data_IF_256689663929
#
_entry.id   IF_256689663929
#
_cell.length_a   1.000
_cell.length_b   1.000
_cell.length_c   1.000
_cell.angle_alpha   90.00
_cell.angle_beta   90.00
_cell.angle_gamma   90.00
#
_symmetry.space_group_name_H-M   'P 1'
#
loop_
_entity.id
_entity.type
_entity.pdbx_description
1 polymer ?
#
# COMPACT_ATOMS: atom_id res chain seq x y z
N UNK A 1 15.94 -27.27 26.21
CA UNK A 1 17.47 -26.90 25.25
C UNK A 1 17.81 -25.65 24.72
N UNK A 2 18.52 -24.43 24.97
CA UNK A 2 18.36 -23.34 24.41
C UNK A 2 19.26 -23.50 23.10
N UNK A 3 19.08 -23.20 22.39
CA UNK A 3 20.41 -22.86 21.06
C UNK A 3 20.04 -21.33 20.26
N UNK A 4 21.13 -20.84 20.56
CA UNK A 4 21.82 -19.45 20.09
C UNK A 4 22.41 -19.67 18.84
N UNK A 5 22.07 -19.53 18.02
CA UNK A 5 22.84 -19.12 16.19
C UNK A 5 22.16 -18.98 15.38
N UNK A 6 22.18 -17.88 14.59
CA UNK A 6 21.29 -17.62 13.24
C UNK A 6 22.83 -17.83 12.35
N UNK A 7 22.48 -18.95 10.93
CA UNK A 7 23.29 -19.14 9.71
C UNK A 7 22.58 -19.80 8.28
N UNK A 8 23.12 -19.66 7.68
CA UNK A 8 22.51 -19.94 6.48
C UNK A 8 22.78 -21.97 6.30
N UNK A 9 21.28 -22.68 6.07
CA UNK A 9 21.25 -23.82 5.18
C UNK A 9 21.22 -23.85 4.19
N UNK A 10 22.00 -25.21 3.70
CA UNK A 10 22.15 -25.61 2.32
C UNK A 10 20.98 -26.63 1.43
N UNK A 11 20.76 -25.86 0.85
CA UNK A 11 19.83 -26.27 -0.35
C UNK A 11 18.90 -27.17 -0.21
N UNK A 12 17.62 -26.71 -0.53
CA UNK A 12 15.93 -27.83 -1.18
C UNK A 12 16.53 -28.01 -2.86
N UNK A 13 16.77 -28.87 -3.30
CA UNK A 13 16.74 -28.63 -4.63
C UNK A 13 14.98 -29.67 -5.31
N UNK A 14 14.13 -28.99 -6.02
CA UNK A 14 13.05 -29.96 -6.58
C UNK A 14 13.41 -30.88 -7.42
N UNK A 15 12.60 -31.50 -7.05
CA UNK A 15 12.55 -33.26 -7.87
C UNK A 15 11.11 -32.96 -8.90
N UNK A 16 11.36 -33.12 -10.28
CA UNK A 16 10.58 -33.62 -11.21
C UNK A 16 9.54 -33.98 -11.89
N UNK A 17 10.20 -35.40 -11.65
CA UNK A 17 10.15 -36.51 -12.10
C UNK A 17 8.86 -37.08 -12.27
N UNK A 18 7.81 -36.59 -11.62
CA UNK A 18 6.51 -36.90 -12.75
C UNK A 18 5.50 -36.30 -11.51
N UNK A 19 4.42 -35.74 -11.94
CA UNK A 19 3.30 -35.19 -12.76
C UNK A 19 1.66 -35.50 -11.92
N UNK A 20 0.96 -34.70 -11.57
CA UNK A 20 0.01 -34.04 -12.07
C UNK A 20 -0.92 -33.22 -11.64
N UNK A 21 -1.88 -32.53 -10.94
CA UNK A 21 -2.74 -31.73 -10.30
C UNK A 21 -2.10 -30.06 -10.79
N UNK A 22 -3.36 -29.30 -10.74
CA UNK A 22 -3.28 -27.86 -11.03
C UNK A 22 -2.84 -27.14 -10.35
N UNK A 23 -1.51 -26.70 -9.81
CA UNK A 23 -0.44 -26.07 -9.36
C UNK A 23 -0.22 -25.02 -10.66
N UNK A 24 -1.16 -24.12 -11.16
CA UNK A 24 -0.22 -22.99 -11.58
C UNK A 24 0.48 -21.94 -10.70
N UNK A 25 1.72 -22.12 -11.11
CA UNK A 25 2.87 -22.07 -10.02
C UNK A 25 2.64 -20.27 -9.89
N UNK A 26 2.07 -20.17 -8.45
CA UNK A 26 2.54 -18.99 -8.37
C UNK A 26 4.10 -18.76 -7.74
N UNK A 27 5.07 -17.85 -8.64
CA UNK A 27 6.35 -18.12 -8.27
C UNK A 27 6.22 -16.43 -7.54
N UNK A 28 6.90 -16.55 -6.33
CA UNK A 28 7.19 -15.47 -5.83
C UNK A 28 8.76 -15.06 -6.11
N UNK A 29 9.14 -14.11 -6.82
CA UNK A 29 10.39 -14.03 -7.69
C UNK A 29 11.25 -13.14 -6.45
N UNK A 30 10.48 -12.38 -4.95
CA UNK A 30 11.56 -11.72 -4.69
C UNK A 30 10.71 -12.21 -3.10
N UNK A 31 11.74 -12.66 -1.60
CA UNK A 31 11.06 -12.13 -0.90
C UNK A 31 12.06 -10.23 -0.20
N UNK A 32 10.95 -9.47 0.27
CA UNK A 32 11.85 -8.06 0.74
C UNK A 32 12.03 -8.37 1.99
N UNK A 33 12.63 -8.33 3.04
CA UNK A 33 12.79 -7.57 3.98
C UNK A 33 12.56 -6.27 4.37
N UNK A 34 11.68 -6.13 5.61
CA UNK A 34 11.04 -5.22 6.10
C UNK A 34 11.79 -4.12 6.69
N UNK A 35 11.95 -3.12 6.37
CA UNK A 35 12.21 -1.60 6.60
C UNK A 35 12.12 -0.91 7.71
N UNK A 36 12.60 -1.04 8.92
CA UNK A 36 11.67 -0.23 9.99
C UNK A 36 10.92 1.01 9.63
N UNK A 37 10.85 1.57 8.64
CA UNK A 37 10.61 3.22 8.30
C UNK A 37 8.80 2.50 7.11
N UNK A 38 9.17 1.34 6.50
CA UNK A 38 8.16 1.16 6.12
C UNK A 38 6.99 0.24 6.44
N UNK A 39 5.23 0.21 6.59
CA UNK A 39 4.82 -0.47 7.03
C UNK A 39 4.73 -1.48 6.40
N UNK A 40 6.12 -3.02 6.47
CA UNK A 40 6.11 -3.87 5.46
C UNK A 40 6.61 -5.13 7.34
N UNK A 41 6.30 -5.90 6.88
CA UNK A 41 6.25 -7.31 7.69
C UNK A 41 5.42 -8.27 6.80
N UNK A 42 5.87 -9.26 7.30
CA UNK A 42 5.23 -10.93 6.22
C UNK A 42 4.02 -10.14 5.43
N UNK A 43 3.27 -9.88 4.81
CA UNK A 43 2.27 -9.88 4.15
C UNK A 43 1.41 -11.54 4.05
N UNK A 44 0.17 -11.67 4.38
CA UNK A 44 0.02 -12.93 4.29
C UNK A 44 -0.79 -13.09 2.99
N UNK A 45 0.11 -14.76 2.61
CA UNK A 45 -0.34 -15.13 1.04
C UNK A 45 -1.87 -14.96 1.20
N UNK A 46 -2.51 -14.69 0.26
CA UNK A 46 -4.01 -15.24 0.09
C UNK A 46 -3.56 -16.14 -1.18
N UNK A 47 -3.94 -17.51 -0.80
CA UNK A 47 -4.21 -18.49 -2.07
C UNK A 47 -5.68 -18.51 -2.20
N UNK A 48 -5.65 -18.42 -4.19
CA UNK A 48 -6.97 -19.13 -4.73
C UNK A 48 -6.66 -20.44 -4.88
N UNK A 49 -7.63 -21.38 -4.03
CA UNK A 49 -7.31 -22.85 -3.88
C UNK A 49 -8.41 -23.28 -5.19
N UNK A 50 -9.71 -22.91 -5.55
CA UNK A 50 -10.28 -23.18 -6.90
C UNK A 50 -11.20 -21.73 -6.92
N UNK A 51 -11.11 -21.20 -8.28
CA UNK A 51 -11.76 -20.26 -9.12
C UNK A 51 -12.87 -20.93 -10.03
N UNK A 52 -14.19 -21.10 -9.04
CA UNK A 52 -15.22 -21.30 -9.64
C UNK A 52 -16.21 -20.03 -10.28
N UNK A 53 -16.88 -20.53 -11.46
CA UNK A 53 -17.64 -19.29 -12.04
C UNK A 53 -18.99 -18.86 -11.12
N UNK A 54 -19.51 -17.84 -10.42
CA UNK A 54 -20.53 -17.56 -10.00
C UNK A 54 -19.66 -16.97 -8.15
N UNK A 55 -19.17 -17.98 -6.84
CA UNK A 55 -19.16 -17.70 -6.01
C UNK A 55 -17.34 -17.85 -5.55
N UNK A 56 -16.62 -16.82 -5.91
CA UNK A 56 -14.91 -17.16 -5.04
C UNK A 56 -15.08 -17.30 -4.24
N UNK A 57 -14.55 -18.57 -3.48
CA UNK A 57 -14.25 -18.15 -1.82
C UNK A 57 -12.78 -17.82 -2.05
N UNK A 58 -11.87 -17.41 -1.11
CA UNK A 58 -10.57 -16.90 -0.84
C UNK A 58 -10.45 -17.54 0.10
N UNK A 59 -9.20 -17.99 0.57
CA UNK A 59 -8.76 -18.26 2.03
C UNK A 59 -7.19 -17.48 1.88
N UNK A 60 -7.32 -16.39 2.97
CA UNK A 60 -5.75 -16.50 3.38
C UNK A 60 -5.37 -16.73 4.52
N UNK A 61 -4.11 -17.06 4.58
CA UNK A 61 -3.45 -17.69 6.13
C UNK A 61 -2.35 -17.05 6.23
N UNK A 62 -2.13 -16.87 7.32
CA UNK A 62 -0.64 -15.90 7.87
C UNK A 62 -0.12 -17.29 9.13
N UNK A 63 0.94 -16.91 9.30
CA UNK A 63 1.65 -17.50 10.46
C UNK A 63 2.10 -16.25 11.47
N UNK A 64 1.62 -15.82 12.38
CA UNK A 64 2.75 -14.56 13.21
C UNK A 64 3.83 -15.26 13.97
N UNK A 65 5.09 -14.84 13.81
CA UNK A 65 5.93 -15.24 14.38
C UNK A 65 6.29 -14.45 15.89
N UNK A 66 5.21 -13.89 15.87
CA UNK A 66 5.28 -12.74 18.00
C UNK A 66 3.85 -13.17 18.14
N UNK A 67 3.59 -13.21 18.95
CA UNK A 67 2.40 -12.85 20.12
C UNK A 67 1.95 -11.80 19.73
N UNK A 68 0.22 -11.23 19.61
CA UNK A 68 -0.39 -10.39 19.57
C UNK A 68 -2.08 -10.57 19.07
N UNK A 69 -2.71 -9.43 18.43
CA UNK A 69 -3.58 -9.15 17.79
C UNK A 69 -3.37 -8.97 16.07
N UNK A 70 -3.96 -9.91 15.61
CA UNK A 70 -3.82 -9.84 14.31
C UNK A 70 -4.85 -9.63 13.36
N UNK A 71 -5.09 -8.97 12.47
CA UNK A 71 -6.46 -9.41 11.47
C UNK A 71 -6.65 -9.31 10.09
N UNK A 72 -6.87 -9.87 9.37
CA UNK A 72 -6.40 -10.63 7.88
C UNK A 72 -7.77 -10.15 7.45
N UNK A 73 -7.55 -9.27 6.34
CA UNK A 73 -8.34 -8.77 5.14
C UNK A 73 -8.19 -9.61 3.83
N UNK A 74 -9.53 -9.95 3.64
CA UNK A 74 -9.65 -10.44 1.67
C UNK A 74 -10.35 -9.29 1.18
N UNK A 75 -9.71 -8.14 0.02
CA UNK A 75 -10.31 -7.20 -0.50
C UNK A 75 -10.34 -7.64 -1.81
N UNK A 76 -11.51 -7.34 -2.42
CA UNK A 76 -11.71 -7.21 -4.04
C UNK A 76 -11.13 -5.76 -4.56
N UNK A 77 -10.07 -5.72 -5.47
CA UNK A 77 -10.00 -4.19 -5.96
C UNK A 77 -10.71 -4.11 -7.34
N UNK A 78 -11.38 -3.02 -6.86
CA UNK A 78 -12.22 -2.63 -8.41
C UNK A 78 -11.04 -1.35 -8.81
N UNK A 79 -11.25 -1.67 -10.44
CA UNK A 79 -10.40 -0.38 -11.28
C UNK A 79 -11.65 0.88 -10.54
N UNK A 80 -10.79 1.93 -10.89
CA UNK A 80 -11.39 2.96 -10.65
C UNK A 80 -11.24 4.47 -9.55
N UNK A 81 -9.98 3.77 -9.00
CA UNK A 81 -9.77 4.79 -7.95
C UNK A 81 -8.86 4.24 -6.63
N UNK A 82 -8.32 5.16 -5.92
CA UNK A 82 -7.50 4.69 -4.29
C UNK A 82 -8.87 4.39 -3.41
N UNK A 83 -8.94 3.76 -2.58
CA UNK A 83 -9.52 3.63 -1.30
C UNK A 83 -9.01 5.21 -0.60
N UNK A 84 -9.78 6.11 0.07
CA UNK A 84 -9.17 7.02 0.74
C UNK A 84 -10.34 7.11 2.31
N UNK A 85 -9.49 7.18 3.45
CA UNK A 85 -9.98 7.41 4.80
C UNK A 85 -9.67 9.07 5.12
N UNK A 86 -11.00 9.32 5.14
CA UNK A 86 -10.90 11.02 5.98
C UNK A 86 -10.40 11.50 7.16
N UNK A 87 -10.05 12.02 7.85
CA UNK A 87 -9.77 12.02 9.46
C UNK A 87 -9.79 13.79 9.62
N UNK A 88 -10.56 14.25 10.86
CA UNK A 88 -10.87 15.45 11.26
C UNK A 88 -9.66 15.60 12.50
N UNK A 89 -8.51 15.15 12.19
CA UNK A 89 -7.19 15.60 12.90
C UNK A 89 -6.16 15.27 12.31
N UNK A 90 -5.17 16.21 11.65
CA UNK A 90 -4.15 15.78 11.11
C UNK A 90 -3.06 14.96 11.28
N UNK A 91 -3.33 14.10 12.34
CA UNK A 91 -2.82 12.72 12.80
C UNK A 91 -3.04 11.51 12.34
N UNK A 92 -3.97 11.39 11.40
CA UNK A 92 -4.87 10.47 10.84
C UNK A 92 -4.68 9.17 12.15
N UNK A 93 -5.80 10.10 13.17
CA UNK A 93 -6.03 8.76 14.37
C UNK A 93 -6.65 8.46 14.08
N UNK A 94 -7.81 7.72 14.21
CA UNK A 94 -9.10 6.58 14.21
C UNK A 94 -10.22 6.97 15.05
N UNK A 95 -10.78 7.23 15.16
CA UNK A 95 -11.83 7.20 13.47
C UNK A 95 -11.63 7.73 12.44
N UNK A 96 -11.86 6.98 11.28
CA UNK A 96 -12.19 8.14 10.08
C UNK A 96 -13.30 8.06 9.91
N UNK A 97 -13.79 9.73 9.56
CA UNK A 97 -15.45 10.33 9.41
C UNK A 97 -15.86 10.10 8.37
N UNK A 98 -14.77 9.92 7.33
CA UNK A 98 -15.46 9.57 5.99
C UNK A 98 -14.58 8.59 4.66
N UNK A 99 -14.81 7.86 4.46
CA UNK A 99 -14.34 7.20 3.71
C UNK A 99 -15.58 7.29 2.19
N UNK A 100 -14.27 7.12 1.21
CA UNK A 100 -14.95 7.01 -0.47
C UNK A 100 -13.31 6.32 -1.28
N UNK A 101 -13.60 5.95 -2.37
CA UNK A 101 -12.88 5.77 -3.64
C UNK A 101 -12.85 6.79 -4.77
N UNK A 102 -11.24 7.28 -4.60
CA UNK A 102 -11.27 8.53 -5.34
C UNK A 102 -10.59 8.15 -6.55
N UNK A 103 -11.04 9.11 -7.75
CA UNK A 103 -10.53 8.20 -8.98
C UNK A 103 -8.79 8.64 -9.12
N UNK A 104 -8.52 9.77 -8.69
CA UNK A 104 -7.46 10.25 -9.18
C UNK A 104 -6.94 11.06 -7.87
N UNK A 105 -5.88 11.14 -7.68
CA UNK A 105 -5.36 11.80 -6.86
C UNK A 105 -4.86 13.64 -7.39
N UNK A 106 -5.72 14.18 -7.25
CA UNK A 106 -5.85 15.69 -7.27
C UNK A 106 -7.13 16.87 -6.92
N UNK A 107 -6.38 17.01 -5.98
CA UNK A 107 -7.15 17.83 -5.55
C UNK A 107 -6.91 19.51 -5.04
N UNK A 108 -7.85 20.07 -5.11
CA UNK A 108 -7.87 21.95 -4.80
C UNK A 108 -9.06 22.46 -4.24
N UNK A 109 -8.89 22.30 -2.51
CA UNK A 109 -10.35 22.56 -1.83
C UNK A 109 -9.92 24.16 -1.80
N UNK A 110 -8.77 24.14 -1.96
CA UNK A 110 -8.48 26.15 -1.36
C UNK A 110 -8.76 26.20 -0.30
N UNK A 111 -9.59 27.19 0.13
CA UNK A 111 -10.42 27.31 1.93
C UNK A 111 -11.41 26.61 1.75
N UNK A 112 -11.91 25.53 0.90
CA UNK A 112 -13.13 25.10 1.59
C UNK A 112 -12.53 23.91 2.00
N UNK A 113 -13.78 23.43 2.70
CA UNK A 113 -14.15 21.84 3.53
C UNK A 113 -13.27 20.91 2.38
N UNK A 114 -12.33 19.89 3.49
CA UNK A 114 -11.96 18.56 2.89
C UNK A 114 -13.03 17.36 3.20
N UNK A 115 -13.21 17.57 4.38
CA UNK A 115 -14.40 16.36 5.12
C UNK A 115 -15.79 17.70 5.17
N UNK A 116 -16.68 16.60 6.18
CA UNK A 116 -17.96 16.88 6.24
C UNK A 116 -17.69 18.26 7.20
N UNK A 117 -16.93 18.60 8.15
CA UNK A 117 -16.74 19.88 8.50
C UNK A 117 -15.50 20.30 9.28
N UNK A 118 -13.86 19.28 8.76
CA UNK A 118 -13.05 19.69 8.63
C UNK A 118 -12.65 20.44 7.27
N UNK A 119 -11.94 21.74 7.45
CA UNK A 119 -11.08 22.29 6.73
C UNK A 119 -9.60 22.50 6.60
N UNK A 120 -9.59 22.80 8.04
CA UNK A 120 -8.20 23.08 8.75
C UNK A 120 -8.11 21.86 9.72
N UNK A 121 -6.53 21.18 9.83
CA UNK A 121 -6.07 20.32 10.86
C UNK A 121 -7.17 18.96 10.32
N UNK A 122 -6.79 18.52 9.10
CA UNK A 122 -7.50 17.28 8.75
C UNK A 122 -6.31 16.41 7.83
N UNK A 123 -6.31 15.07 7.66
CA UNK A 123 -5.65 14.33 7.10
C UNK A 123 -6.41 13.16 6.54
N UNK A 124 -5.58 12.84 5.33
CA UNK A 124 -6.34 12.12 4.41
C UNK A 124 -5.22 10.97 4.03
N UNK A 125 -5.74 9.49 4.25
CA UNK A 125 -4.71 8.15 3.92
C UNK A 125 -5.73 7.45 2.45
N UNK A 126 -4.88 7.83 1.39
CA UNK A 126 -5.52 6.52 0.43
C UNK A 126 -4.26 5.31 0.04
N UNK A 127 -5.04 4.31 -0.11
CA UNK A 127 -4.32 3.47 -0.69
C UNK A 127 -4.41 2.34 -1.56
N UNK A 128 -3.68 1.70 -2.62
CA UNK A 128 -4.16 0.94 -3.54
C UNK A 128 -3.82 0.32 -4.05
N UNK A 129 -3.65 -0.13 -5.66
CA UNK A 129 -2.72 -0.47 -6.71
C UNK A 129 -2.54 0.60 -7.90
N UNK A 130 -1.15 0.56 -8.24
CA UNK A 130 -0.79 1.29 -9.22
C UNK A 130 -0.53 -0.09 -10.39
N UNK A 131 -0.49 0.60 -11.77
CA UNK A 131 -0.60 -0.90 -12.68
C UNK A 131 0.03 0.26 -13.84
N UNK A 132 1.76 0.06 -14.18
CA UNK A 132 2.13 1.18 -15.13
C UNK A 132 1.73 0.63 -16.34
N UNK A 133 1.48 1.33 -17.42
CA UNK A 133 1.92 0.23 -18.73
C UNK A 133 2.54 0.29 -19.33
N UNK A 134 4.03 0.42 -19.05
CA UNK A 134 5.09 0.26 -19.50
C UNK A 134 6.47 0.01 -18.41
N UNK A 135 7.49 -1.05 -18.56
CA UNK A 135 8.39 -1.22 -18.20
C UNK A 135 9.63 -0.12 -17.95
N UNK A 136 9.78 0.85 -17.20
CA UNK A 136 10.54 1.65 -17.44
C UNK A 136 11.15 2.49 -16.12
N UNK A 137 12.03 3.53 -15.68
CA UNK A 137 12.14 4.69 -14.45
C UNK A 137 10.78 5.66 -15.30
N UNK A 138 9.63 5.41 -13.53
CA UNK A 138 8.90 6.69 -13.41
C UNK A 138 9.12 7.35 -12.40
N UNK A 139 9.41 8.87 -13.31
CA UNK A 139 9.12 9.78 -11.78
C UNK A 139 7.74 9.82 -11.49
N UNK A 140 7.81 10.04 -10.14
CA UNK A 140 6.55 10.39 -8.80
C UNK A 140 6.93 11.93 -8.28
N UNK A 141 5.51 12.21 -8.87
CA UNK A 141 5.70 13.79 -8.56
C UNK A 141 4.34 13.79 -7.15
N UNK A 142 4.73 14.77 -6.46
CA UNK A 142 4.03 15.26 -5.48
C UNK A 142 4.12 16.66 -4.90
N UNK A 143 3.06 17.32 -4.48
CA UNK A 143 2.87 18.62 -4.40
C UNK A 143 1.36 19.08 -3.67
N UNK A 144 1.82 19.31 -2.07
CA UNK A 144 0.78 19.75 -1.32
C UNK A 144 1.04 21.24 -0.77
N UNK A 145 -0.19 21.13 -0.32
CA UNK A 145 -0.45 22.44 0.61
C UNK A 145 -1.44 21.92 1.77
N UNK A 146 -0.78 21.09 3.09
CA UNK A 146 0.44 21.38 3.96
C UNK A 146 1.28 19.97 3.49
N UNK A 147 1.28 18.91 3.84
CA UNK A 147 2.31 17.68 3.84
C UNK A 147 1.36 16.61 3.42
N UNK A 148 2.70 15.80 2.85
CA UNK A 148 2.22 14.81 1.88
C UNK A 148 3.46 13.29 2.39
N UNK A 149 3.62 11.98 2.46
CA UNK A 149 4.01 11.47 2.48
C UNK A 149 3.43 9.94 0.85
N UNK A 150 4.26 9.38 0.16
CA UNK A 150 4.21 8.35 -1.02
C UNK A 150 5.01 7.18 -0.34
N UNK A 151 4.14 6.00 -0.60
CA UNK A 151 4.87 5.10 -0.57
C UNK A 151 4.72 4.00 -1.69
N UNK A 152 5.25 3.56 -2.20
CA UNK A 152 5.50 2.54 -3.79
C UNK A 152 5.69 1.21 -3.08
N UNK A 153 5.86 0.02 -3.33
CA UNK A 153 5.96 -1.26 -2.94
C UNK A 153 5.99 -1.14 -1.33
N UNK A 154 5.45 -0.39 -0.61
CA UNK A 154 5.36 0.11 0.99
C UNK A 154 6.97 0.58 1.49
N UNK A 155 7.30 1.36 -0.21
CA UNK A 155 8.78 1.76 0.46
C UNK A 155 8.57 3.41 0.45
N UNK A 156 9.26 3.98 1.57
CA UNK A 156 8.81 5.65 1.57
C UNK A 156 9.42 6.36 0.37
N UNK A 157 8.88 6.32 -0.71
CA UNK A 157 10.05 7.54 -1.81
C UNK A 157 9.83 8.74 -1.87
N UNK A 158 8.85 9.32 -1.09
CA UNK A 158 8.88 10.65 -0.68
C UNK A 158 7.53 10.93 0.67
N UNK A 159 8.97 11.88 1.22
CA UNK A 159 8.64 12.13 2.85
C UNK A 159 8.49 13.67 2.64
N UNK A 160 7.57 14.55 2.38
CA UNK A 160 7.23 15.86 2.72
C UNK A 160 6.26 15.84 3.81
N UNK A 161 6.15 15.37 5.15
CA UNK A 161 5.51 15.70 5.75
C UNK A 161 4.89 16.90 6.67
N UNK A 162 6.46 17.59 6.56
CA UNK A 162 6.75 18.91 7.32
C UNK A 162 7.45 19.79 6.67
N UNK A 163 6.97 20.18 5.82
CA UNK A 163 7.29 20.53 4.00
C UNK A 163 6.29 20.81 3.23
N UNK A 164 5.75 22.06 2.90
CA UNK A 164 4.99 22.27 2.37
C UNK A 164 5.40 23.04 0.83
N UNK A 165 4.34 22.63 0.00
CA UNK A 165 4.15 23.84 -0.88
C UNK A 165 5.22 24.10 -2.03
N UNK A 166 5.79 22.73 -2.44
CA UNK A 166 7.02 22.73 -3.19
C UNK A 166 6.37 21.08 -4.02
N UNK A 167 7.25 21.25 -5.39
CA UNK A 167 6.82 19.57 -6.27
C UNK A 167 8.13 19.00 -5.45
N UNK A 168 7.77 17.59 -5.39
CA UNK A 168 8.91 16.24 -4.36
C UNK A 168 8.76 15.37 -5.60
N UNK A 169 10.02 15.16 -5.61
CA UNK A 169 10.04 13.96 -6.96
C UNK A 169 10.93 12.61 -6.63
N UNK A 170 10.58 11.38 -7.04
CA UNK A 170 11.21 9.95 -7.20
C UNK A 170 10.74 9.25 -8.19
N UNK A 171 12.43 9.02 -8.36
CA UNK A 171 12.58 8.06 -9.75
C UNK A 171 12.81 6.59 -9.39
N UNK A 172 11.61 5.66 -9.71
CA UNK A 172 11.82 4.09 -9.62
C UNK A 172 11.35 3.15 -10.73
N UNK A 173 11.94 1.72 -10.54
CA UNK A 173 11.49 1.09 -11.66
C UNK A 173 10.03 0.63 -11.79
N UNK A 174 9.43 1.00 -12.55
CA UNK A 174 7.81 0.08 -12.27
C UNK A 174 7.93 -0.97 -13.05
N UNK A 175 7.17 -1.93 -13.39
CA UNK A 175 6.85 -2.84 -13.96
C UNK A 175 5.79 -3.28 -14.66
N UNK A 176 5.51 -2.59 -16.57
CA UNK A 176 4.41 -3.15 -17.00
C UNK A 176 3.27 -4.32 -16.71
N UNK A 177 2.01 -3.97 -16.26
CA UNK A 177 0.95 -4.83 -15.84
C UNK A 177 0.85 -5.74 -14.47
N UNK A 178 2.09 -5.03 -13.90
CA UNK A 178 2.53 -5.58 -12.24
C UNK A 178 1.48 -4.66 -11.46
N UNK A 179 0.77 -5.18 -10.38
CA UNK A 179 0.12 -4.45 -9.74
C UNK A 179 1.02 -3.84 -8.32
N UNK A 180 1.47 -2.42 -8.86
CA UNK A 180 2.34 -1.98 -7.76
C UNK A 180 1.42 -1.48 -6.27
N UNK A 181 1.72 -1.27 -4.94
CA UNK A 181 1.21 -1.25 -3.79
C UNK A 181 1.59 0.33 -4.09
N UNK A 182 0.18 1.22 -3.70
CA UNK A 182 0.75 2.32 -3.59
C UNK A 182 -0.29 2.79 -2.28
N UNK A 183 0.65 3.60 -1.32
CA UNK A 183 -0.09 4.62 -0.17
C UNK A 183 -0.06 6.01 -0.41
N UNK A 184 -0.64 6.93 0.07
CA UNK A 184 -0.48 8.39 -0.02
C UNK A 184 -1.15 8.91 1.07
N UNK A 185 -0.16 9.59 1.98
CA UNK A 185 -0.90 10.37 3.37
C UNK A 185 -1.04 11.73 3.21
N UNK A 186 -1.98 12.82 3.73
CA UNK A 186 -2.11 14.02 3.47
C UNK A 186 -1.89 14.74 4.60
N UNK A 187 -1.86 15.79 4.63
CA UNK A 187 -2.25 16.70 5.84
C UNK A 187 -2.98 17.87 5.96
N UNK A 188 -3.27 18.58 6.17
CA UNK A 188 -3.69 19.92 6.15
C UNK A 188 -3.83 20.78 7.65
N UNK A 189 -3.01 21.34 7.85
CA UNK A 189 -2.85 22.32 8.86
C UNK A 189 -3.77 23.20 9.35
N UNK A 190 -3.19 24.43 8.61
CA UNK A 190 -4.26 25.47 8.37
C UNK A 190 -3.74 26.56 6.98
N UNK A 191 -5.08 26.77 6.59
CA UNK A 191 -4.83 27.74 5.37
C UNK A 191 -5.26 27.33 3.71
N UNK A 192 -5.44 27.44 3.05
CA UNK A 192 -5.33 26.46 1.75
C UNK A 192 -4.94 25.30 1.32
N UNK A 193 -5.88 24.14 1.13
CA UNK A 193 -5.15 23.08 0.67
C UNK A 193 -5.74 22.28 -0.85
N UNK A 194 -4.12 21.60 -1.07
CA UNK A 194 -4.55 21.47 -2.53
C UNK A 194 -3.42 20.37 -2.28
N UNK A 195 -3.79 19.03 -3.49
CA UNK A 195 -2.96 17.62 -3.51
C UNK A 195 -2.72 17.30 -4.66
N UNK A 196 -1.41 16.96 -5.32
CA UNK A 196 -1.42 16.76 -6.78
C UNK A 196 -0.13 15.54 -6.66
#
# INVERSE_FOLDING_TARGET
TYRENPGNLENLVPNFSKLTGTDALVQVTEAQEGVAWSFTGNNPRVSVEEAVAGLPSYYGHYEPTKVGDYALAVRLLTQGGLYGEYFDNQWLQKPAVMSRVDPTINFDWGTGLITQYGRDFVSVRWWGKLRPPTSEVYTIYATADDGVRVWIDHELVIDAWDECCLEFTFDLPLTAGHYHDIKVEYKEVEGPADLR
#
